data_IF_233946233141
#
_entry.id   IF_233946233141
#
_cell.length_a   1.000
_cell.length_b   1.000
_cell.length_c   1.000
_cell.angle_alpha   90.00
_cell.angle_beta   90.00
_cell.angle_gamma   90.00
#
_symmetry.space_group_name_H-M   'P 1'
#
loop_
_entity.id
_entity.type
_entity.pdbx_description
1 polymer ?
#
# COMPACT_ATOMS: atom_id res chain seq x y z
N UNK A 1 -0.30 4.58 -21.61
CA UNK A 1 -0.66 6.02 -22.49
C UNK A 1 -0.55 7.18 -21.39
N UNK A 2 0.85 7.86 -21.32
CA UNK A 2 1.27 8.80 -20.79
C UNK A 2 1.64 9.71 -22.05
N UNK A 3 1.18 11.02 -21.33
CA UNK A 3 1.10 12.39 -22.30
C UNK A 3 2.90 12.69 -22.42
N UNK A 4 3.66 12.80 -23.40
CA UNK A 4 4.91 12.79 -23.55
C UNK A 4 5.29 14.16 -22.48
N UNK A 5 5.89 13.85 -21.75
CA UNK A 5 6.35 14.87 -20.88
C UNK A 5 7.54 15.20 -22.03
N UNK A 6 7.88 16.61 -20.87
CA UNK A 6 9.24 17.26 -21.06
C UNK A 6 9.96 16.45 -21.06
N UNK A 7 11.34 15.42 -22.29
CA UNK A 7 12.48 15.02 -22.18
C UNK A 7 13.63 16.08 -21.70
N UNK A 8 14.65 15.73 -20.63
CA UNK A 8 15.91 16.04 -20.75
C UNK A 8 16.67 15.06 -21.97
N UNK A 9 16.73 15.88 -23.25
CA UNK A 9 16.23 15.15 -24.48
C UNK A 9 17.30 13.82 -24.76
N UNK A 10 18.19 13.46 -23.71
CA UNK A 10 19.04 12.91 -23.94
C UNK A 10 19.24 11.18 -23.04
N UNK A 11 18.60 11.36 -22.06
CA UNK A 11 18.76 10.68 -20.93
C UNK A 11 18.16 8.95 -21.33
N UNK A 12 16.66 8.96 -22.05
CA UNK A 12 16.25 8.02 -23.09
C UNK A 12 17.58 7.80 -24.01
N UNK A 13 18.30 8.38 -24.73
CA UNK A 13 19.26 8.03 -25.88
C UNK A 13 20.09 7.00 -25.02
N UNK A 14 20.84 7.17 -24.17
CA UNK A 14 21.53 6.45 -23.03
C UNK A 14 20.91 5.41 -23.19
N UNK A 15 19.32 4.73 -22.32
CA UNK A 15 19.06 3.66 -21.83
C UNK A 15 18.86 2.91 -23.56
N UNK A 16 18.37 3.89 -24.80
CA UNK A 16 18.25 2.81 -26.02
C UNK A 16 19.90 2.49 -26.22
N UNK A 17 20.84 2.61 -26.23
CA UNK A 17 21.95 2.38 -26.32
C UNK A 17 22.16 1.25 -25.39
N UNK A 18 22.09 1.15 -24.04
CA UNK A 18 22.20 0.12 -23.15
C UNK A 18 21.10 -1.05 -23.60
N UNK A 19 20.42 -0.32 -23.66
CA UNK A 19 19.28 -2.12 -24.57
C UNK A 19 19.78 -2.67 -25.87
N UNK A 20 20.58 -1.64 -26.90
CA UNK A 20 20.76 -2.03 -27.76
C UNK A 20 22.29 -2.82 -27.96
N UNK A 21 23.07 -2.83 -26.81
CA UNK A 21 24.12 -3.06 -26.07
C UNK A 21 23.80 -4.86 -25.57
N UNK A 22 22.50 -4.71 -25.05
CA UNK A 22 21.70 -5.53 -24.57
C UNK A 22 21.04 -7.27 -25.44
N UNK A 23 20.75 -6.65 -26.46
CA UNK A 23 20.27 -7.27 -27.72
C UNK A 23 19.02 -7.02 -27.88
N UNK A 24 18.50 -5.71 -27.22
CA UNK A 24 16.95 -5.42 -27.52
C UNK A 24 16.84 -4.63 -28.55
N UNK A 25 16.31 -4.43 -28.99
CA UNK A 25 16.01 -3.66 -30.27
C UNK A 25 14.84 -2.47 -30.14
N UNK A 26 15.66 -0.97 -29.93
CA UNK A 26 14.53 0.40 -29.49
C UNK A 26 14.45 0.81 -30.47
N UNK A 27 13.46 1.38 -30.85
CA UNK A 27 12.69 2.53 -31.47
C UNK A 27 12.75 3.88 -30.48
N UNK A 28 13.74 4.62 -31.03
CA UNK A 28 13.20 6.18 -30.06
C UNK A 28 12.18 6.98 -30.85
N UNK A 29 11.22 7.38 -30.40
CA UNK A 29 10.12 8.44 -30.81
C UNK A 29 10.93 9.53 -29.63
N UNK A 30 10.81 10.62 -30.62
CA UNK A 30 11.55 12.31 -30.17
C UNK A 30 10.29 13.28 -30.82
N UNK A 31 9.75 14.18 -30.11
CA UNK A 31 8.40 14.97 -30.26
C UNK A 31 9.17 16.07 -31.00
N UNK A 32 10.30 16.30 -30.70
CA UNK A 32 11.24 17.43 -31.30
C UNK A 32 11.57 17.03 -32.60
N UNK A 33 12.03 18.41 -33.32
CA UNK A 33 12.06 18.61 -34.62
C UNK A 33 13.53 17.61 -35.07
N UNK A 34 14.03 17.43 -35.86
CA UNK A 34 15.33 17.23 -36.24
C UNK A 34 16.40 18.19 -35.49
N UNK A 35 17.37 17.33 -34.65
CA UNK A 35 18.79 17.95 -34.02
C UNK A 35 19.64 17.06 -34.41
N UNK A 36 20.74 17.81 -34.05
CA UNK A 36 22.27 16.42 -33.47
C UNK A 36 22.66 16.38 -32.22
N UNK A 37 23.16 15.59 -31.55
CA UNK A 37 23.80 15.49 -30.60
C UNK A 37 24.56 14.46 -30.51
N UNK A 38 25.68 14.43 -30.06
CA UNK A 38 26.67 13.31 -29.38
C UNK A 38 26.03 12.02 -29.24
N UNK A 39 24.78 12.00 -28.50
CA UNK A 39 24.23 10.40 -28.24
C UNK A 39 22.99 10.41 -29.42
N UNK A 40 22.74 11.26 -29.98
CA UNK A 40 21.97 10.95 -31.55
C UNK A 40 22.53 10.33 -32.54
N UNK A 41 23.72 11.25 -32.34
CA UNK A 41 24.87 10.45 -33.95
C UNK A 41 25.34 8.80 -33.21
N UNK A 42 25.28 8.65 -32.00
CA UNK A 42 26.32 7.75 -31.41
C UNK A 42 24.88 6.48 -31.51
N UNK A 43 23.82 6.36 -31.52
CA UNK A 43 22.91 5.71 -31.67
C UNK A 43 22.65 5.79 -32.84
N UNK A 44 22.63 6.54 -33.78
CA UNK A 44 22.55 6.13 -35.73
C UNK A 44 23.62 5.15 -35.84
N UNK A 45 24.85 5.83 -35.54
CA UNK A 45 25.68 4.68 -36.05
C UNK A 45 25.81 3.06 -35.28
N UNK A 46 24.81 3.30 -34.02
CA UNK A 46 24.91 1.86 -33.87
C UNK A 46 23.55 1.35 -34.27
N UNK A 47 22.65 1.76 -35.12
CA UNK A 47 21.53 1.33 -36.10
C UNK A 47 20.28 1.60 -35.53
N UNK A 48 20.25 2.42 -34.56
CA UNK A 48 18.94 2.66 -33.58
C UNK A 48 18.08 3.51 -34.42
N UNK A 49 16.67 3.15 -34.52
CA UNK A 49 16.05 3.61 -35.28
C UNK A 49 15.55 4.91 -34.53
N UNK A 50 16.00 6.00 -35.17
CA UNK A 50 14.78 7.70 -34.34
C UNK A 50 14.25 7.78 -35.38
N UNK A 51 12.82 8.82 -34.54
CA UNK A 51 12.06 9.10 -35.64
C UNK A 51 11.79 10.46 -34.66
N UNK A 52 12.34 11.68 -35.15
CA UNK A 52 12.04 13.10 -34.79
C UNK A 52 10.26 13.33 -34.94
N UNK A 53 9.81 13.97 -34.10
CA UNK A 53 8.34 14.72 -34.46
C UNK A 53 7.40 13.85 -34.79
N UNK A 54 7.76 12.42 -33.59
CA UNK A 54 6.84 11.15 -33.63
C UNK A 54 6.27 10.83 -32.22
N UNK A 55 5.54 10.53 -31.32
CA UNK A 55 5.27 10.20 -30.65
C UNK A 55 4.15 8.96 -30.53
N UNK A 56 3.71 8.21 -29.13
CA UNK A 56 2.92 7.39 -28.72
C UNK A 56 1.77 8.01 -29.03
N UNK A 57 0.72 7.70 -29.30
CA UNK A 57 -1.17 8.11 -29.58
C UNK A 57 -1.70 6.61 -28.60
N UNK A 58 -1.38 5.62 -28.70
CA UNK A 58 -2.11 4.45 -27.79
C UNK A 58 -1.36 3.16 -27.87
N UNK A 59 -1.53 2.62 -26.88
CA UNK A 59 -0.59 1.22 -26.21
C UNK A 59 -1.62 0.20 -26.36
N UNK A 60 -1.64 -0.72 -27.93
CA UNK A 60 -2.47 -1.54 -27.79
C UNK A 60 -1.72 -3.11 -27.29
N UNK A 61 -2.86 -3.75 -26.20
CA UNK A 61 -2.68 -5.04 -26.30
C UNK A 61 -4.11 -5.00 -24.70
N UNK A 62 -3.68 -6.84 -24.31
CA UNK A 62 -4.39 -6.72 -22.80
C UNK A 62 -4.11 -7.21 -21.79
N UNK A 63 -3.15 -8.48 -21.56
CA UNK A 63 -2.55 -8.39 -20.46
C UNK A 63 -1.05 -7.98 -20.85
N UNK A 64 -0.53 -7.14 -21.66
CA UNK A 64 0.80 -7.10 -22.16
C UNK A 64 0.62 -6.21 -23.19
N UNK A 65 1.72 -4.87 -23.46
CA UNK A 65 1.87 -4.38 -24.39
C UNK A 65 2.00 -5.36 -25.78
N UNK A 66 1.24 -4.95 -27.01
CA UNK A 66 1.66 -5.96 -28.06
C UNK A 66 2.17 -4.88 -29.59
N UNK A 67 1.65 -3.72 -29.56
CA UNK A 67 2.16 -3.00 -30.53
C UNK A 67 1.79 -1.05 -30.25
N UNK A 68 2.40 -0.56 -30.37
CA UNK A 68 1.89 0.87 -30.44
C UNK A 68 1.31 1.88 -31.28
N UNK A 69 0.46 2.39 -31.14
CA UNK A 69 -0.07 3.17 -32.71
C UNK A 69 0.67 4.61 -32.29
N UNK A 70 1.59 4.83 -32.99
CA UNK A 70 2.24 6.00 -33.38
C UNK A 70 2.25 6.84 -34.35
N UNK A 71 2.69 8.51 -33.76
CA UNK A 71 2.07 9.64 -35.20
C UNK A 71 3.41 10.42 -35.14
N UNK A 72 3.38 10.70 -36.51
CA UNK A 72 4.19 12.01 -36.60
C UNK A 72 3.52 13.19 -37.07
N UNK A 73 4.08 14.06 -35.69
CA UNK A 73 3.37 15.42 -35.26
C UNK A 73 3.25 16.46 -36.90
N UNK A 74 2.73 17.23 -36.86
CA UNK A 74 2.60 18.29 -37.59
C UNK A 74 3.42 19.52 -36.86
N UNK A 75 4.21 20.25 -37.72
CA UNK A 75 5.05 21.62 -37.13
C UNK A 75 4.34 22.33 -36.30
N UNK A 76 3.02 22.51 -36.16
CA UNK A 76 2.82 23.31 -34.80
C UNK A 76 1.63 22.11 -33.72
N UNK A 77 2.16 20.90 -33.56
CA UNK A 77 1.88 20.11 -32.41
C UNK A 77 0.36 19.92 -32.38
N UNK A 78 -0.49 20.43 -33.02
CA UNK A 78 -1.43 20.12 -32.85
C UNK A 78 -2.61 18.66 -33.67
N UNK A 79 -1.82 18.34 -34.52
CA UNK A 79 -2.75 17.26 -35.14
C UNK A 79 -1.38 16.61 -35.45
N UNK A 80 -2.09 15.33 -36.38
CA UNK A 80 -1.15 14.40 -36.79
C UNK A 80 -1.25 14.32 -38.40
N UNK A 81 0.56 14.53 -39.13
CA UNK A 81 0.71 14.29 -40.75
C UNK A 81 -0.01 12.34 -40.92
N UNK A 82 0.65 11.77 -40.36
CA UNK A 82 0.75 10.31 -40.77
C UNK A 82 0.86 9.35 -39.17
N UNK A 83 0.04 8.14 -39.24
CA UNK A 83 -0.27 7.90 -38.05
C UNK A 83 0.28 6.20 -38.69
N UNK A 84 0.90 5.04 -37.48
CA UNK A 84 1.01 4.09 -38.33
C UNK A 84 1.02 3.14 -36.82
N UNK A 85 0.82 1.79 -36.72
CA UNK A 85 0.99 0.93 -36.15
C UNK A 85 2.43 -0.12 -36.33
N UNK A 86 3.56 0.00 -34.95
CA UNK A 86 4.69 -0.49 -34.70
C UNK A 86 4.24 -1.81 -33.61
N UNK A 87 4.67 -2.78 -33.98
CA UNK A 87 5.00 -4.08 -32.56
C UNK A 87 5.90 -3.54 -31.85
N UNK A 88 5.55 -4.13 -30.53
CA UNK A 88 6.37 -3.99 -29.48
C UNK A 88 6.18 -4.68 -28.44
N UNK A 89 6.74 -4.58 -27.31
CA UNK A 89 6.03 -5.70 -26.26
C UNK A 89 6.21 -4.80 -24.61
N UNK A 90 7.67 -3.42 -24.96
CA UNK A 90 7.38 -2.51 -24.24
C UNK A 90 7.34 -1.20 -24.34
N UNK A 91 6.58 -0.22 -23.44
CA UNK A 91 6.93 1.31 -23.85
C UNK A 91 7.73 1.71 -22.95
N UNK A 92 8.66 2.41 -23.46
CA UNK A 92 9.36 3.36 -22.04
C UNK A 92 9.40 4.62 -22.46
N UNK A 93 9.15 5.39 -21.42
CA UNK A 93 8.41 6.53 -21.73
C UNK A 93 9.56 7.61 -20.70
N UNK A 94 10.05 8.02 -21.28
CA UNK A 94 10.95 9.52 -20.25
C UNK A 94 10.76 11.12 -20.40
N UNK A 95 10.21 11.11 -19.18
CA UNK A 95 9.83 12.83 -19.51
C UNK A 95 10.61 13.23 -19.40
N UNK A 96 10.70 14.61 -18.46
CA UNK A 96 11.33 15.67 -17.68
C UNK A 96 11.30 15.84 -16.06
N UNK A 97 12.75 15.95 -15.78
CA UNK A 97 12.89 16.43 -14.62
C UNK A 97 12.34 17.98 -14.27
N UNK A 98 11.55 17.32 -12.65
CA UNK A 98 10.81 18.78 -11.93
C UNK A 98 12.10 18.99 -10.82
N UNK A 99 12.22 20.11 -9.89
CA UNK A 99 12.39 20.43 -8.45
C UNK A 99 11.81 19.45 -7.66
N UNK A 100 12.43 18.64 -6.83
CA UNK A 100 12.31 18.39 -5.41
C UNK A 100 11.44 19.04 -4.51
N UNK A 101 10.67 20.26 -4.53
CA UNK A 101 10.29 21.59 -4.02
C UNK A 101 9.39 20.75 -2.54
N UNK A 102 8.96 19.43 -2.60
CA UNK A 102 8.23 18.97 -1.31
C UNK A 102 8.45 19.32 -0.12
N UNK A 103 9.96 19.02 0.09
CA UNK A 103 10.49 19.58 1.89
C UNK A 103 9.92 21.34 1.58
N UNK A 104 10.45 21.59 1.13
CA UNK A 104 10.74 23.07 1.08
C UNK A 104 9.42 23.71 1.33
N UNK A 105 8.44 23.85 0.34
CA UNK A 105 7.10 23.89 0.34
C UNK A 105 6.43 23.36 1.63
N UNK A 106 7.03 22.24 2.45
CA UNK A 106 6.73 21.85 3.66
C UNK A 106 6.88 22.52 5.32
N UNK A 107 7.67 22.92 4.73
CA UNK A 107 8.50 23.99 5.56
C UNK A 107 7.80 25.23 5.81
N UNK A 108 6.87 25.48 4.80
CA UNK A 108 5.94 26.47 4.59
C UNK A 108 6.88 27.70 3.29
N UNK A 109 7.71 27.20 2.76
CA UNK A 109 8.56 28.51 1.99
C UNK A 109 7.30 28.57 0.70
N UNK A 110 7.75 29.67 0.24
CA UNK A 110 6.96 30.19 -1.46
C UNK A 110 8.34 29.51 -2.13
N UNK A 111 6.74 28.80 -3.23
CA UNK A 111 7.66 28.65 -4.37
C UNK A 111 7.24 29.83 -5.43
N UNK A 112 8.29 30.43 -6.83
CA UNK A 112 8.29 30.82 -7.70
C UNK A 112 8.25 29.49 -8.67
N UNK A 113 7.73 30.71 -9.86
CA UNK A 113 8.19 29.73 -11.23
C UNK A 113 8.98 30.36 -12.10
N UNK A 114 9.96 29.61 -12.43
CA UNK A 114 11.27 29.53 -13.17
C UNK A 114 11.12 29.08 -14.94
N UNK A 115 11.05 30.28 -15.18
CA UNK A 115 10.64 29.80 -16.98
C UNK A 115 11.76 29.17 -17.78
N UNK A 116 13.03 29.55 -17.49
CA UNK A 116 14.35 28.36 -17.73
C UNK A 116 14.10 27.39 -17.79
N UNK A 117 13.66 26.84 -16.54
CA UNK A 117 13.02 25.14 -16.36
C UNK A 117 11.73 25.01 -16.60
N UNK A 118 10.85 25.66 -16.65
CA UNK A 118 9.40 25.59 -17.14
C UNK A 118 8.37 24.63 -15.32
N UNK A 119 9.59 24.93 -14.47
CA UNK A 119 8.87 24.03 -13.46
C UNK A 119 9.30 25.10 -11.85
N UNK A 120 8.39 24.91 -10.74
CA UNK A 120 8.50 25.70 -9.45
C UNK A 120 9.95 25.45 -8.84
N UNK A 121 10.31 26.66 -8.35
CA UNK A 121 11.63 26.08 -7.65
C UNK A 121 11.41 27.33 -6.12
N UNK A 122 11.92 26.24 -4.95
CA UNK A 122 12.14 27.40 -3.27
C UNK A 122 12.22 29.04 -4.28
N UNK A 123 11.77 29.55 -3.03
CA UNK A 123 11.84 31.21 -3.47
C UNK A 123 11.86 31.70 -1.59
N UNK A 124 11.13 32.40 -1.42
CA UNK A 124 10.70 33.03 0.03
C UNK A 124 11.39 31.93 1.14
N UNK A 125 12.08 32.17 2.03
CA UNK A 125 12.37 30.68 3.34
C UNK A 125 10.97 31.64 4.39
N UNK A 126 10.74 30.29 4.95
CA UNK A 126 9.94 30.28 6.47
C UNK A 126 11.05 29.87 7.46
N UNK A 127 11.63 28.71 7.52
CA UNK A 127 12.90 28.53 8.10
C UNK A 127 14.11 28.49 7.75
N UNK A 128 14.82 28.30 9.01
CA UNK A 128 16.26 28.21 8.71
C UNK A 128 16.94 27.18 7.60
N UNK A 129 16.66 27.24 6.35
CA UNK A 129 16.43 25.53 5.70
C UNK A 129 17.28 26.61 4.33
N UNK A 130 18.21 25.59 3.19
CA UNK A 130 18.67 26.09 1.84
C UNK A 130 18.17 24.59 1.15
N UNK A 131 17.57 24.50 0.07
CA UNK A 131 17.03 24.19 -0.98
C UNK A 131 18.80 24.25 -2.03
N UNK A 132 19.26 23.15 -2.53
CA UNK A 132 20.65 22.71 -3.07
C UNK A 132 20.42 21.85 -4.32
N UNK A 133 20.99 22.44 -5.45
CA UNK A 133 21.06 21.02 -6.58
C UNK A 133 20.03 20.92 -6.80
N UNK A 134 19.27 19.51 -7.36
CA UNK A 134 17.76 19.10 -8.19
C UNK A 134 16.76 19.87 -7.85
N UNK A 135 16.59 19.79 -6.01
CA UNK A 135 15.60 20.32 -5.42
C UNK A 135 15.83 21.93 -5.70
N UNK A 136 16.52 22.75 -6.18
CA UNK A 136 16.77 24.22 -6.46
C UNK A 136 16.58 24.13 -7.83
N UNK A 137 16.58 23.21 -8.82
CA UNK A 137 16.14 23.44 -10.07
C UNK A 137 17.87 23.46 -10.63
N UNK A 138 19.05 23.04 -10.48
CA UNK A 138 20.51 22.30 -11.10
C UNK A 138 20.06 20.79 -11.75
N UNK A 139 20.00 20.80 -12.59
CA UNK A 139 19.70 19.22 -12.97
C UNK A 139 21.06 18.62 -13.39
N UNK A 140 22.17 19.41 -13.02
CA UNK A 140 23.81 19.12 -13.77
C UNK A 140 24.46 18.50 -12.41
N UNK A 141 25.61 17.31 -12.66
CA UNK A 141 26.26 17.49 -11.36
C UNK A 141 26.90 18.31 -10.77
N UNK A 142 27.55 19.15 -12.07
CA UNK A 142 28.68 20.35 -11.99
C UNK A 142 27.80 21.42 -10.91
N UNK A 143 26.36 21.60 -11.63
CA UNK A 143 26.03 22.89 -11.09
C UNK A 143 25.23 22.43 -9.54
N UNK A 144 25.35 21.01 -9.84
CA UNK A 144 24.58 20.48 -8.47
C UNK A 144 25.75 20.14 -6.83
N UNK A 145 27.29 20.06 -7.45
CA UNK A 145 28.37 20.12 -6.61
C UNK A 145 28.51 21.43 -6.19
N UNK A 146 28.23 22.42 -7.31
CA UNK A 146 28.67 24.29 -6.79
C UNK A 146 27.83 24.91 -5.83
N UNK A 147 26.83 24.35 -6.39
CA UNK A 147 25.23 24.95 -5.28
C UNK A 147 25.83 24.30 -3.77
N UNK A 148 25.80 22.78 -3.82
CA UNK A 148 26.35 22.04 -2.63
C UNK A 148 27.59 22.65 -1.79
N UNK A 149 28.71 22.99 -2.25
CA UNK A 149 30.03 23.61 -2.34
C UNK A 149 29.47 25.07 -1.16
N UNK A 150 29.08 25.70 -1.87
CA UNK A 150 28.85 27.24 -2.03
C UNK A 150 28.10 27.25 -0.88
N UNK A 151 26.95 26.79 -0.84
CA UNK A 151 25.85 27.13 0.21
C UNK A 151 26.35 26.42 1.68
N UNK A 152 27.12 24.97 1.62
CA UNK A 152 28.33 24.78 2.71
C UNK A 152 28.68 25.43 3.06
N UNK A 153 29.67 25.79 2.43
CA UNK A 153 30.58 27.19 3.35
C UNK A 153 30.19 27.99 3.36
N UNK A 154 28.78 29.05 2.83
CA UNK A 154 28.39 29.75 4.13
C UNK A 154 27.75 29.44 4.86
N UNK A 155 26.83 28.52 4.69
CA UNK A 155 25.79 27.64 6.38
C UNK A 155 27.59 27.97 7.45
N UNK A 156 28.35 26.85 7.10
CA UNK A 156 29.37 26.95 7.93
C UNK A 156 30.11 28.40 8.38
N UNK A 157 30.96 29.00 7.32
CA UNK A 157 30.71 30.58 8.02
C UNK A 157 29.78 31.22 8.90
N UNK A 158 28.20 31.54 8.63
CA UNK A 158 27.16 31.67 9.86
C UNK A 158 27.65 31.01 11.19
N UNK A 159 27.83 30.19 11.25
CA UNK A 159 28.05 29.10 12.57
C UNK A 159 29.62 28.77 12.89
N UNK A 160 30.44 29.64 12.23
CA UNK A 160 32.05 29.09 12.87
C UNK A 160 32.38 30.57 12.89
N UNK A 161 31.78 31.63 12.19
CA UNK A 161 32.73 33.19 11.89
C UNK A 161 33.91 32.90 11.02
N UNK A 162 34.14 31.22 10.05
CA UNK A 162 35.38 30.98 9.66
C UNK A 162 34.80 30.50 8.52
N UNK A 163 35.03 31.60 7.34
CA UNK A 163 34.92 31.20 5.64
C UNK A 163 36.21 30.33 5.09
N UNK A 164 35.33 29.20 5.10
CA UNK A 164 36.38 27.93 4.60
C UNK A 164 36.31 28.34 2.41
N UNK A 165 37.69 28.35 2.36
CA UNK A 165 37.52 28.11 0.68
C UNK A 165 37.43 26.70 0.75
N UNK A 166 36.99 26.02 -0.37
CA UNK A 166 36.65 24.75 -0.60
C UNK A 166 36.96 25.02 -2.12
N UNK A 167 37.43 23.93 -2.33
CA UNK A 167 37.64 23.85 -3.83
C UNK A 167 37.07 22.86 -4.82
N UNK A 168 35.92 23.22 -5.67
CA UNK A 168 34.70 22.49 -5.95
C UNK A 168 35.66 21.37 -7.19
N UNK A 169 34.97 20.65 -7.00
CA UNK A 169 35.38 19.46 -7.80
C UNK A 169 35.08 19.59 -9.47
N UNK A 170 36.09 19.48 -10.34
CA UNK A 170 35.98 19.83 -11.90
C UNK A 170 34.88 18.72 -12.58
N UNK A 171 33.94 18.48 -12.84
CA UNK A 171 33.46 17.27 -13.81
C UNK A 171 33.21 17.74 -15.43
N UNK A 172 33.40 16.83 -15.74
CA UNK A 172 33.30 16.49 -17.39
C UNK A 172 31.84 15.77 -17.48
N UNK A 173 31.02 16.69 -17.97
CA UNK A 173 29.80 16.37 -17.72
C UNK A 173 29.41 16.52 -19.30
N UNK A 174 28.37 16.04 -20.01
CA UNK A 174 27.91 16.14 -21.38
C UNK A 174 26.78 16.62 -21.23
N UNK A 175 26.77 18.13 -22.01
CA UNK A 175 25.65 19.26 -21.92
C UNK A 175 24.30 18.31 -22.47
N UNK A 176 23.05 18.51 -21.59
CA UNK A 176 21.86 18.51 -22.09
C UNK A 176 21.15 19.14 -23.31
N UNK A 177 20.43 18.75 -24.37
CA UNK A 177 20.09 19.66 -25.36
C UNK A 177 18.99 20.19 -24.85
N UNK A 178 18.12 21.16 -25.69
CA UNK A 178 17.12 21.76 -25.31
C UNK A 178 16.01 21.69 -24.86
N UNK A 179 14.65 22.15 -23.90
CA UNK A 179 13.78 21.37 -23.90
C UNK A 179 12.88 21.77 -24.64
N UNK A 180 11.63 20.81 -24.98
CA UNK A 180 10.25 21.13 -25.18
C UNK A 180 9.55 21.24 -25.06
N UNK A 181 8.84 22.48 -24.98
CA UNK A 181 7.42 22.66 -24.20
C UNK A 181 6.27 22.11 -24.79
N UNK A 182 5.87 20.90 -24.81
CA UNK A 182 5.27 20.12 -25.58
C UNK A 182 4.20 19.10 -24.29
N UNK A 183 2.76 19.03 -23.82
CA UNK A 183 2.59 18.88 -22.79
C UNK A 183 1.56 18.21 -23.08
N UNK A 184 1.42 17.93 -24.06
CA UNK A 184 -0.10 17.01 -24.27
C UNK A 184 -0.03 16.32 -25.84
N UNK A 185 -0.25 15.03 -25.79
CA UNK A 185 -0.34 14.38 -27.45
C UNK A 185 -1.70 14.73 -28.22
N UNK A 186 -1.71 15.54 -29.53
CA UNK A 186 -3.26 16.01 -30.23
C UNK A 186 -4.01 14.69 -29.86
N UNK A 187 -5.14 14.44 -30.00
CA UNK A 187 -6.35 13.66 -30.41
C UNK A 187 -6.27 13.11 -31.70
N UNK A 188 -6.16 12.22 -32.26
CA UNK A 188 -6.29 11.43 -33.33
C UNK A 188 -7.95 11.68 -34.04
N UNK A 189 -8.08 12.30 -35.13
CA UNK A 189 -9.53 12.25 -35.87
C UNK A 189 -9.98 10.79 -35.59
N UNK A 190 -11.46 10.71 -35.00
CA UNK A 190 -12.24 9.81 -34.71
C UNK A 190 -11.71 8.61 -33.81
N UNK A 191 -10.87 9.31 -32.95
CA UNK A 191 -10.43 8.19 -31.73
C UNK A 191 -10.40 9.39 -30.57
N UNK A 192 -10.44 8.84 -29.05
CA UNK A 192 -10.21 9.13 -27.93
C UNK A 192 -9.56 8.47 -26.88
N UNK A 193 -8.24 8.34 -27.15
CA UNK A 193 -7.30 7.06 -26.59
C UNK A 193 -7.53 8.37 -25.00
N UNK A 194 -7.51 7.48 -23.86
CA UNK A 194 -7.23 7.87 -22.62
C UNK A 194 -5.88 8.55 -22.54
N UNK A 195 -5.87 9.81 -21.85
CA UNK A 195 -4.40 10.53 -21.92
C UNK A 195 -4.28 10.68 -20.14
N UNK A 196 -3.41 9.76 -19.35
CA UNK A 196 -3.14 9.97 -17.56
C UNK A 196 -2.21 11.26 -18.03
N UNK A 197 -2.41 11.32 -16.77
CA UNK A 197 -2.29 12.79 -16.07
C UNK A 197 -0.94 12.27 -15.01
N UNK A 198 -2.31 11.59 -14.47
CA UNK A 198 -1.91 10.81 -12.62
C UNK A 198 -1.88 9.35 -12.72
N UNK A 199 -1.14 8.82 -13.03
CA UNK A 199 -1.73 7.39 -12.82
C UNK A 199 -1.67 6.80 -11.81
N UNK A 200 -1.87 7.23 -10.42
CA UNK A 200 -1.45 6.45 -9.11
C UNK A 200 -3.22 6.89 -8.79
N UNK A 201 -3.74 7.47 -9.27
CA UNK A 201 -5.35 8.08 -8.96
C UNK A 201 -5.85 8.02 -10.44
N UNK A 202 -5.55 7.59 -11.86
CA UNK A 202 -5.91 7.05 -12.66
C UNK A 202 -6.74 8.30 -13.70
N UNK A 203 -5.78 9.32 -13.06
CA UNK A 203 -6.15 10.59 -13.27
C UNK A 203 -5.97 11.15 -14.95
N UNK A 204 -7.29 11.05 -16.04
CA UNK A 204 -6.83 11.67 -17.18
C UNK A 204 -7.11 12.94 -17.73
N UNK A 205 -6.73 13.66 -18.93
CA UNK A 205 -6.78 14.78 -19.38
C UNK A 205 -8.45 15.16 -19.49
N UNK A 206 -9.19 14.25 -19.96
CA UNK A 206 -10.64 14.05 -19.91
C UNK A 206 -11.30 14.99 -18.42
N UNK A 207 -11.07 13.85 -17.12
CA UNK A 207 -10.95 14.32 -15.63
C UNK A 207 -10.96 16.18 -15.34
N UNK A 208 -9.88 16.54 -15.71
CA UNK A 208 -9.05 17.92 -15.46
C UNK A 208 -9.94 18.84 -16.23
N UNK A 209 -10.34 18.75 -18.01
CA UNK A 209 -11.75 19.69 -18.65
C UNK A 209 -13.00 19.56 -18.15
N UNK A 210 -13.28 18.00 -17.98
CA UNK A 210 -14.83 17.79 -16.51
C UNK A 210 -14.68 19.12 -15.60
N UNK A 211 -13.55 19.05 -14.98
CA UNK A 211 -13.78 19.71 -13.34
C UNK A 211 -13.81 21.21 -13.81
N UNK A 212 -12.93 21.87 -15.03
CA UNK A 212 -12.69 23.22 -15.35
C UNK A 212 -14.13 23.15 -15.64
N UNK A 213 -15.16 22.17 -16.50
CA UNK A 213 -16.13 22.68 -17.09
C UNK A 213 -17.60 22.68 -16.13
N UNK A 214 -17.29 22.16 -15.32
CA UNK A 214 -17.98 22.07 -13.92
C UNK A 214 -17.95 23.99 -12.80
N UNK A 215 -17.03 24.32 -13.45
CA UNK A 215 -16.56 25.55 -12.38
C UNK A 215 -15.33 25.76 -11.96
N UNK A 216 -15.18 24.62 -11.26
CA UNK A 216 -13.42 24.83 -10.80
C UNK A 216 -12.40 25.04 -11.24
N UNK A 217 -12.24 26.97 -11.09
CA UNK A 217 -11.03 26.99 -11.33
C UNK A 217 -9.68 27.10 -10.51
N UNK A 218 -10.11 27.01 -9.31
CA UNK A 218 -8.66 27.25 -8.40
C UNK A 218 -7.48 25.52 -9.05
N UNK A 219 -6.56 25.31 -9.05
CA UNK A 219 -5.51 24.14 -9.27
C UNK A 219 -5.85 23.35 -8.02
N UNK A 220 -6.33 23.70 -6.36
CA UNK A 220 -6.28 23.18 -5.77
C UNK A 220 -7.80 22.43 -5.15
N UNK A 221 -9.20 23.49 -5.85
CA UNK A 221 -10.57 22.92 -6.54
C UNK A 221 -9.94 21.58 -7.99
N UNK A 222 -9.83 21.85 -8.46
CA UNK A 222 -9.58 20.65 -9.55
C UNK A 222 -8.79 19.77 -9.11
N UNK A 223 -7.46 19.55 -8.26
CA UNK A 223 -7.01 18.48 -7.12
C UNK A 223 -7.70 17.85 -6.80
N UNK A 224 -9.01 18.55 -6.08
CA UNK A 224 -9.65 17.71 -5.09
C UNK A 224 -10.85 17.29 -5.91
N UNK A 225 -11.24 17.79 -6.94
CA UNK A 225 -12.84 17.53 -7.69
C UNK A 225 -11.91 15.58 -8.83
N UNK A 226 -10.60 15.69 -8.99
CA UNK A 226 -9.95 14.83 -9.50
C UNK A 226 -9.23 14.04 -8.70
N UNK A 227 -8.62 14.15 -8.09
CA UNK A 227 -7.92 13.47 -6.80
C UNK A 227 -6.58 13.89 -7.47
N UNK A 228 -5.74 14.55 -8.58
CA UNK A 228 -4.72 14.95 -9.13
C UNK A 228 -3.83 14.98 -7.73
N UNK A 229 -2.70 14.72 -7.96
CA UNK A 229 -1.37 14.79 -7.17
C UNK A 229 -1.91 14.50 -5.82
N UNK A 230 -3.09 13.41 -5.07
CA UNK A 230 -3.40 13.46 -4.23
C UNK A 230 -2.58 11.74 -3.17
N UNK A 231 -2.24 11.03 -4.55
CA UNK A 231 -1.70 9.84 -4.21
C UNK A 231 -0.08 10.23 -2.98
N UNK A 232 0.08 9.23 -2.68
CA UNK A 232 1.57 8.28 -1.78
C UNK A 232 2.48 9.47 -2.08
N UNK A 233 2.92 9.76 -3.75
CA UNK A 233 4.19 10.75 -4.25
C UNK A 233 3.36 12.12 -4.02
N UNK A 234 2.41 12.72 -3.97
CA UNK A 234 1.78 13.78 -3.57
C UNK A 234 2.19 14.97 -4.62
N UNK A 235 1.69 14.11 -6.25
CA UNK A 235 1.98 14.60 -7.69
C UNK A 235 3.38 14.75 -8.06
N UNK A 236 4.49 14.32 -7.07
CA UNK A 236 5.19 14.56 -8.00
C UNK A 236 6.06 14.32 -9.21
N UNK A 237 5.38 13.58 -9.78
CA UNK A 237 5.36 12.98 -11.41
C UNK A 237 3.99 13.75 -12.37
N UNK A 238 3.22 14.23 -11.54
CA UNK A 238 1.78 14.27 -12.40
C UNK A 238 1.62 15.91 -12.01
N UNK A 239 1.90 16.35 -10.43
CA UNK A 239 1.42 18.02 -10.66
C UNK A 239 1.47 18.92 -11.88
N UNK A 240 2.73 19.37 -12.12
CA UNK A 240 3.27 20.41 -13.34
C UNK A 240 2.59 19.85 -14.80
N UNK A 241 2.17 18.43 -14.91
CA UNK A 241 1.80 18.32 -16.07
C UNK A 241 0.38 18.92 -16.13
N UNK A 242 -0.20 18.73 -14.77
CA UNK A 242 -1.68 19.13 -14.61
C UNK A 242 -1.82 20.36 -14.36
N UNK A 243 -1.10 21.33 -13.82
CA UNK A 243 -1.02 22.54 -13.90
C UNK A 243 -0.71 23.20 -15.23
N UNK A 244 0.40 22.47 -16.59
CA UNK A 244 0.13 23.16 -17.44
C UNK A 244 -0.81 23.15 -18.40
N UNK A 245 -2.06 21.98 -18.30
CA UNK A 245 -3.34 21.65 -18.78
C UNK A 245 -4.01 22.38 -18.43
N UNK A 246 -3.90 22.78 -17.18
CA UNK A 246 -4.88 24.18 -16.42
C UNK A 246 -4.78 25.01 -17.34
N UNK A 247 -3.34 25.39 -17.50
CA UNK A 247 -2.80 26.77 -18.09
C UNK A 247 -3.60 26.85 -19.31
N UNK A 248 -3.21 25.78 -20.12
CA UNK A 248 -3.75 26.20 -21.61
C UNK A 248 -4.94 25.61 -21.98
N UNK A 249 -6.16 25.23 -20.75
CA UNK A 249 -7.06 25.27 -20.91
C UNK A 249 -8.19 26.79 -20.65
N UNK A 250 -7.49 26.90 -19.86
CA UNK A 250 -7.98 28.39 -19.41
C UNK A 250 -7.18 29.49 -19.93
N UNK A 251 -6.60 29.09 -20.82
CA UNK A 251 -5.43 30.48 -21.66
C UNK A 251 -4.82 31.30 -20.53
N UNK A 252 -4.26 31.08 -19.55
CA UNK A 252 -3.79 31.43 -18.40
C UNK A 252 -2.02 31.00 -18.09
N UNK A 253 -1.22 31.81 -17.65
CA UNK A 253 0.35 31.21 -17.59
C UNK A 253 0.03 30.35 -16.50
N UNK A 254 1.43 29.84 -16.53
CA UNK A 254 1.48 28.62 -15.01
C UNK A 254 1.01 29.66 -14.02
N UNK A 255 2.04 30.57 -13.99
CA UNK A 255 2.08 31.87 -12.33
C UNK A 255 0.59 31.65 -12.09
N UNK A 256 -0.16 32.36 -13.36
CA UNK A 256 -1.35 32.17 -12.78
C UNK A 256 -2.23 31.21 -11.97
N UNK A 257 -2.06 29.89 -12.70
CA UNK A 257 -2.73 29.21 -12.22
C UNK A 257 -2.29 28.75 -11.10
N UNK A 258 -1.18 29.01 -10.29
CA UNK A 258 -0.66 29.02 -9.22
C UNK A 258 0.12 27.55 -8.87
N UNK A 259 0.37 26.78 -7.83
CA UNK A 259 0.55 25.80 -7.35
C UNK A 259 -0.34 24.88 -6.54
N UNK A 260 -0.42 23.77 -6.17
CA UNK A 260 -0.78 23.05 -5.02
C UNK A 260 -0.22 22.74 -3.89
N UNK A 261 -0.86 22.43 -2.59
CA UNK A 261 -0.16 22.33 -1.28
C UNK A 261 0.85 21.15 -1.38
N UNK A 262 1.82 20.82 -1.20
CA UNK A 262 2.03 19.13 -0.68
C UNK A 262 1.77 18.67 0.78
N UNK A 263 1.12 17.55 0.94
CA UNK A 263 1.12 17.07 2.40
C UNK A 263 2.22 16.03 2.89
N UNK A 264 2.56 15.99 4.17
CA UNK A 264 3.52 15.27 4.35
C UNK A 264 2.55 13.43 4.46
N UNK A 265 3.75 12.52 4.28
CA UNK A 265 4.59 12.15 4.08
C UNK A 265 4.26 12.20 1.88
N UNK A 266 5.73 12.77 1.81
CA UNK A 266 5.55 12.61 0.44
C UNK A 266 6.04 11.41 -0.86
N UNK A 267 6.30 10.62 0.55
CA UNK A 267 7.52 9.10 -0.25
C UNK A 267 6.77 8.09 0.52
N UNK A 268 6.32 7.24 0.17
CA UNK A 268 5.40 6.00 1.04
C UNK A 268 6.60 5.34 1.92
N UNK A 269 6.28 5.52 3.38
CA UNK A 269 6.73 5.09 4.36
C UNK A 269 6.41 3.92 5.10
N UNK A 270 6.87 3.12 5.64
CA UNK A 270 6.09 2.41 6.79
C UNK A 270 5.94 2.74 8.17
N UNK A 271 4.89 2.09 8.39
CA UNK A 271 4.28 2.42 9.91
C UNK A 271 5.53 2.14 10.93
N UNK A 272 6.44 0.88 10.43
CA UNK A 272 7.39 1.12 11.44
C UNK A 272 8.54 2.04 11.29
N UNK A 273 8.93 2.76 10.46
CA UNK A 273 9.60 4.44 10.52
C UNK A 273 9.07 5.28 10.91
N UNK A 274 7.54 5.43 11.43
CA UNK A 274 6.76 6.13 12.18
C UNK A 274 7.09 6.18 13.70
N UNK A 275 6.58 5.11 13.91
CA UNK A 275 7.00 4.71 15.40
C UNK A 275 8.85 4.71 15.83
N UNK A 276 9.56 4.62 14.92
CA UNK A 276 10.60 4.98 14.93
C UNK A 276 11.27 3.54 15.89
N UNK A 277 12.47 3.71 16.79
CA UNK A 277 12.94 2.42 17.70
C UNK A 277 12.33 2.00 19.31
N UNK A 278 11.29 3.66 18.95
CA UNK A 278 10.69 2.96 20.16
C UNK A 278 9.70 1.99 20.05
N UNK A 279 9.95 0.45 20.14
CA UNK A 279 9.05 -0.27 19.65
C UNK A 279 8.66 -1.30 20.70
N UNK A 280 7.45 -0.94 21.80
CA UNK A 280 6.95 -1.40 22.87
C UNK A 280 5.60 -2.63 22.51
N UNK A 281 5.39 -2.75 23.23
CA UNK A 281 3.78 -3.38 23.96
C UNK A 281 2.48 -2.93 22.82
N UNK A 282 2.65 -1.38 22.76
CA UNK A 282 1.44 -0.65 22.40
C UNK A 282 1.52 -1.29 21.06
N UNK A 283 2.98 -1.00 20.25
CA UNK A 283 3.42 -1.45 18.83
C UNK A 283 2.82 -3.07 18.71
N UNK A 284 3.37 -3.70 19.20
CA UNK A 284 3.27 -5.22 19.29
C UNK A 284 2.17 -5.77 20.54
N UNK A 285 1.18 -5.70 21.03
CA UNK A 285 0.79 -5.93 22.45
C UNK A 285 0.82 -7.71 22.46
N UNK A 286 1.29 -7.88 24.02
CA UNK A 286 1.34 -9.31 23.55
C UNK A 286 0.01 -9.51 24.90
N UNK A 287 -0.52 -10.77 24.75
CA UNK A 287 -1.30 -10.95 25.57
C UNK A 287 -1.17 -12.11 26.10
N UNK A 288 -1.52 -12.65 27.32
CA UNK A 288 -0.97 -13.79 28.40
C UNK A 288 -2.31 -14.00 28.75
N UNK A 289 -2.56 -15.47 29.10
CA UNK A 289 -3.27 -16.45 29.64
C UNK A 289 -3.41 -15.87 31.36
N UNK A 290 -4.55 -16.56 32.05
CA UNK A 290 -4.05 -16.24 33.13
C UNK A 290 -3.20 -17.51 34.08
N UNK A 291 -3.07 -18.00 33.35
CA UNK A 291 -1.71 -19.54 33.44
C UNK A 291 -0.43 -19.38 33.06
N UNK A 292 0.11 -17.97 32.70
CA UNK A 292 0.97 -17.88 31.96
C UNK A 292 2.23 -18.04 32.52
N UNK A 293 2.43 -17.44 33.51
CA UNK A 293 3.67 -17.19 34.71
C UNK A 293 3.38 -18.73 34.87
N UNK A 294 2.82 -19.67 35.32
CA UNK A 294 2.71 -20.61 35.52
C UNK A 294 3.23 -21.77 34.76
N UNK A 295 3.19 -21.59 33.46
CA UNK A 295 3.54 -22.28 31.99
C UNK A 295 4.76 -22.08 32.53
N UNK A 296 5.62 -20.50 32.29
CA UNK A 296 6.91 -20.51 32.47
C UNK A 296 7.77 -21.05 33.34
N UNK A 297 7.17 -21.01 34.56
CA UNK A 297 7.50 -21.91 35.80
C UNK A 297 7.83 -23.20 35.44
N UNK A 298 7.20 -23.83 34.42
CA UNK A 298 6.99 -25.35 34.14
C UNK A 298 7.46 -25.91 32.82
N UNK A 299 8.73 -25.01 32.33
CA UNK A 299 9.25 -24.74 31.06
C UNK A 299 8.27 -24.41 29.87
N UNK A 300 7.70 -23.84 30.07
CA UNK A 300 6.47 -24.05 28.62
C UNK A 300 7.71 -23.30 27.48
N UNK A 301 7.57 -24.11 26.15
CA UNK A 301 8.10 -23.14 25.05
C UNK A 301 6.41 -22.91 24.60
N UNK A 302 7.09 -21.35 24.09
CA UNK A 302 5.61 -20.50 23.84
C UNK A 302 5.54 -20.72 21.98
N UNK A 303 4.31 -19.77 21.32
CA UNK A 303 3.58 -19.94 20.16
C UNK A 303 3.59 -18.69 19.98
N UNK A 304 3.53 -17.96 19.65
CA UNK A 304 2.70 -16.96 18.99
C UNK A 304 0.93 -17.32 18.06
N UNK A 305 -0.38 -16.98 18.74
CA UNK A 305 -1.17 -17.20 18.15
C UNK A 305 -1.91 -15.93 17.91
N UNK A 306 -1.96 -14.95 17.01
CA UNK A 306 -2.23 -13.85 16.91
C UNK A 306 -1.26 -12.96 17.67
N UNK A 307 -1.94 -12.31 18.72
CA UNK A 307 -1.47 -11.76 19.90
C UNK A 307 -1.00 -12.26 21.05
N UNK A 308 -1.33 -13.36 21.41
CA UNK A 308 -1.71 -14.74 22.14
C UNK A 308 0.00 -15.84 22.67
N UNK A 309 0.05 -15.14 23.46
CA UNK A 309 1.48 -16.63 23.98
C UNK A 309 0.88 -17.28 24.47
N UNK A 310 1.04 -18.74 23.26
CA UNK A 310 0.31 -19.73 23.92
C UNK A 310 1.44 -21.34 23.92
N UNK A 311 1.38 -21.83 25.32
CA UNK A 311 2.09 -22.42 25.47
C UNK A 311 2.39 -23.94 24.39
N UNK A 312 3.44 -24.20 23.79
CA UNK A 312 3.07 -25.25 22.77
C UNK A 312 3.88 -26.84 23.20
N UNK A 313 4.55 -26.81 24.31
CA UNK A 313 5.28 -27.95 25.01
C UNK A 313 5.73 -27.56 26.01
N UNK A 314 6.03 -28.74 26.99
CA UNK A 314 6.93 -28.11 28.67
C UNK A 314 7.92 -29.04 27.72
N UNK A 315 9.04 -28.30 27.94
CA UNK A 315 10.54 -28.73 27.73
C UNK A 315 11.40 -29.79 28.67
N UNK A 316 11.88 -30.73 28.67
CA UNK A 316 12.66 -31.87 29.64
C UNK A 316 13.62 -32.11 29.04
N UNK A 317 14.61 -31.55 29.93
CA UNK A 317 15.99 -31.69 29.29
C UNK A 317 16.37 -30.81 28.27
N UNK A 318 16.70 -32.01 27.45
CA UNK A 318 17.29 -31.15 25.91
C UNK A 318 16.86 -31.95 25.35
N UNK A 319 15.39 -32.27 25.60
CA UNK A 319 14.38 -32.78 23.85
C UNK A 319 14.38 -31.86 22.91
N UNK A 320 14.13 -32.26 21.59
CA UNK A 320 13.62 -31.41 20.80
C UNK A 320 12.43 -31.41 20.57
N UNK A 321 11.31 -30.60 20.22
CA UNK A 321 9.78 -30.30 20.14
C UNK A 321 9.18 -31.62 19.48
N UNK A 322 9.81 -32.31 18.62
CA UNK A 322 9.11 -33.74 18.36
C UNK A 322 9.67 -35.12 19.10
N UNK A 323 10.13 -34.79 19.91
CA UNK A 323 10.25 -35.87 21.31
C UNK A 323 9.34 -35.26 21.95
N UNK A 324 9.57 -33.92 22.61
CA UNK A 324 8.08 -33.56 23.77
C UNK A 324 6.85 -33.99 23.57
N UNK A 325 6.51 -33.52 22.01
CA UNK A 325 5.55 -33.72 21.25
C UNK A 325 4.91 -35.25 21.68
N UNK A 326 5.87 -36.01 21.36
CA UNK A 326 5.60 -37.29 21.02
C UNK A 326 5.25 -37.95 22.52
N UNK A 327 6.06 -37.27 23.81
CA UNK A 327 6.04 -37.54 25.23
C UNK A 327 4.92 -37.40 25.27
N UNK A 328 4.31 -36.08 25.46
CA UNK A 328 2.71 -35.72 25.84
C UNK A 328 1.65 -36.26 25.16
N UNK A 329 2.11 -36.92 23.48
CA UNK A 329 0.69 -37.33 23.25
C UNK A 329 1.09 -38.68 23.42
N UNK A 330 1.34 -38.86 24.19
CA UNK A 330 1.73 -40.76 24.65
C UNK A 330 0.78 -40.40 25.91
N UNK A 331 1.43 -39.92 26.48
CA UNK A 331 0.95 -39.16 27.87
C UNK A 331 -0.90 -39.13 27.87
N UNK A 332 -1.25 -38.43 27.17
CA UNK A 332 -2.64 -38.17 27.06
C UNK A 332 -3.46 -39.71 26.36
N UNK A 333 -2.83 -40.53 25.70
CA UNK A 333 -3.27 -41.54 25.02
C UNK A 333 -3.63 -42.52 26.23
N UNK A 334 -2.77 -42.64 27.16
CA UNK A 334 -2.23 -43.46 28.33
C UNK A 334 -2.70 -43.35 29.42
N UNK A 335 -3.12 -41.81 29.65
CA UNK A 335 -3.38 -41.21 31.22
C UNK A 335 -4.49 -40.01 30.87
N UNK A 336 -3.98 -38.91 31.07
CA UNK A 336 -4.92 -37.90 31.23
C UNK A 336 -3.53 -36.53 30.77
N UNK A 337 -4.13 -35.58 30.07
CA UNK A 337 -3.73 -34.31 29.66
C UNK A 337 -4.86 -33.22 29.94
N UNK A 338 -3.79 -32.06 30.54
CA UNK A 338 -4.35 -31.02 30.11
C UNK A 338 -3.89 -29.75 29.71
N UNK A 339 -4.83 -28.68 28.87
CA UNK A 339 -4.56 -27.97 27.81
C UNK A 339 -5.15 -26.67 28.24
N UNK A 340 -4.08 -25.42 27.99
CA UNK A 340 -4.42 -24.25 28.45
C UNK A 340 -5.08 -24.06 27.13
N UNK A 341 -6.77 -23.57 26.46
CA UNK A 341 -7.39 -23.27 25.55
C UNK A 341 -7.82 -21.91 26.16
N UNK A 342 -7.05 -21.34 26.72
CA UNK A 342 -7.85 -20.00 27.50
C UNK A 342 -7.86 -19.04 25.82
N UNK A 343 -7.24 -18.90 24.89
CA UNK A 343 -6.73 -18.15 24.05
C UNK A 343 -8.02 -18.18 22.77
N UNK A 344 -8.42 -19.35 22.91
CA UNK A 344 -10.03 -19.49 21.99
C UNK A 344 -10.34 -18.08 22.17
N UNK A 345 -11.63 -17.69 20.94
CA UNK A 345 -12.03 -17.00 20.66
C UNK A 345 -13.56 -16.89 21.91
N UNK A 346 -14.31 -16.81 22.39
CA UNK A 346 -15.82 -16.96 22.91
C UNK A 346 -16.45 -15.74 22.58
N UNK A 347 -17.74 -15.95 22.20
CA UNK A 347 -18.87 -14.93 21.77
C UNK A 347 -19.84 -15.38 22.97
N UNK A 348 -20.94 -14.51 23.63
CA UNK A 348 -21.97 -14.88 24.14
C UNK A 348 -23.01 -14.12 22.91
N UNK A 349 -23.82 -15.16 22.58
CA UNK A 349 -25.36 -14.73 21.31
C UNK A 349 -26.82 -14.60 22.51
N UNK A 350 -27.24 -13.73 22.39
CA UNK A 350 -28.67 -13.28 23.22
C UNK A 350 -29.71 -12.75 22.22
N UNK A 351 -30.92 -13.30 22.68
CA UNK A 351 -32.12 -12.70 21.92
C UNK A 351 -33.03 -13.52 21.22
N UNK A 352 -33.93 -13.84 21.23
CA UNK A 352 -35.13 -14.31 21.32
C UNK A 352 -35.16 -14.62 19.54
N UNK A 353 -34.62 -14.68 18.67
CA UNK A 353 -33.88 -14.64 17.33
C UNK A 353 -32.00 -15.63 17.01
N UNK A 354 -31.70 -15.48 18.29
CA UNK A 354 -30.05 -16.30 18.11
C UNK A 354 -30.48 -18.12 17.74
N UNK A 355 -31.10 -18.38 17.79
CA UNK A 355 -31.10 -19.73 17.07
C UNK A 355 -31.36 -20.00 15.62
N UNK A 356 -32.74 -18.72 15.14
CA UNK A 356 -32.11 -18.54 14.01
C UNK A 356 -31.09 -17.46 12.72
N UNK A 357 -30.62 -16.84 13.93
CA UNK A 357 -29.38 -16.29 13.35
C UNK A 357 -28.16 -17.01 13.56
N UNK A 358 -27.83 -17.95 14.32
CA UNK A 358 -26.85 -18.75 14.15
C UNK A 358 -27.10 -19.78 13.00
N UNK A 359 -28.69 -20.40 12.69
CA UNK A 359 -28.68 -21.16 11.69
C UNK A 359 -28.77 -20.88 10.47
N UNK A 360 -28.36 -19.65 10.43
CA UNK A 360 -28.21 -18.53 9.08
C UNK A 360 -26.75 -18.58 8.67
N UNK A 361 -26.02 -18.26 9.53
CA UNK A 361 -24.26 -18.24 9.77
C UNK A 361 -23.94 -19.89 9.24
N UNK A 362 -24.27 -20.53 10.19
CA UNK A 362 -23.76 -22.16 9.92
C UNK A 362 -24.02 -22.93 9.13
N UNK A 363 -23.69 -23.71 8.90
CA UNK A 363 -24.04 -24.98 8.24
C UNK A 363 -24.76 -25.72 8.54
N UNK A 364 -24.79 -25.81 10.11
CA UNK A 364 -25.28 -26.72 10.89
C UNK A 364 -26.83 -26.16 11.47
N UNK A 365 -27.58 -27.28 12.27
CA UNK A 365 -28.97 -26.97 12.16
C UNK A 365 -29.18 -26.21 13.45
N UNK A 366 -28.75 -25.37 13.62
CA UNK A 366 -29.04 -24.26 15.52
C UNK A 366 -30.13 -24.86 16.05
N UNK A 367 -31.15 -24.49 15.71
CA UNK A 367 -32.97 -24.67 15.86
C UNK A 367 -33.48 -25.69 16.34
N UNK A 368 -32.51 -26.67 16.43
CA UNK A 368 -32.77 -28.04 16.97
C UNK A 368 -31.86 -28.23 18.01
N UNK A 369 -31.30 -27.52 18.64
CA UNK A 369 -29.49 -27.90 19.62
C UNK A 369 -31.08 -27.36 20.71
N UNK A 370 -31.03 -28.85 21.81
CA UNK A 370 -31.48 -28.79 22.86
C UNK A 370 -30.52 -28.05 23.74
N UNK A 371 -31.55 -27.21 25.03
CA UNK A 371 -30.37 -26.23 25.84
C UNK A 371 -30.15 -27.39 26.91
N UNK A 372 -28.43 -26.78 27.24
CA UNK A 372 -27.45 -27.56 27.98
C UNK A 372 -26.43 -28.51 26.91
N UNK A 373 -26.80 -28.41 25.64
CA UNK A 373 -26.38 -29.19 24.55
C UNK A 373 -25.37 -28.58 23.84
N UNK A 374 -24.16 -28.71 23.73
CA UNK A 374 -23.00 -28.42 22.40
C UNK A 374 -23.14 -28.87 21.46
N UNK A 375 -22.49 -28.05 19.98
CA UNK A 375 -22.13 -28.49 18.74
C UNK A 375 -21.62 -27.96 18.44
N UNK A 376 -20.63 -28.96 17.35
CA UNK A 376 -19.58 -28.58 16.65
C UNK A 376 -20.29 -27.62 15.31
N UNK A 377 -19.81 -26.91 15.14
CA UNK A 377 -20.06 -26.16 13.56
C UNK A 377 -19.18 -25.43 12.64
N UNK A 378 -19.58 -25.47 11.52
CA UNK A 378 -18.34 -24.86 10.45
C UNK A 378 -18.99 -23.51 10.04
N UNK A 379 -19.14 -22.50 10.08
CA UNK A 379 -18.69 -21.12 9.56
C UNK A 379 -18.23 -21.15 8.24
N UNK A 380 -18.84 -20.59 6.99
CA UNK A 380 -18.42 -20.63 5.93
C UNK A 380 -18.51 -18.83 5.28
N UNK A 381 -17.83 -18.77 4.41
CA UNK A 381 -17.70 -17.60 3.51
C UNK A 381 -18.71 -17.67 2.52
N UNK A 382 -19.78 -16.90 2.25
CA UNK A 382 -20.26 -16.92 0.32
C UNK A 382 -20.02 -17.38 -0.46
N UNK A 383 -18.51 -17.56 -0.89
CA UNK A 383 -18.17 -18.40 -1.63
C UNK A 383 -18.18 -20.00 -0.86
N UNK A 384 -17.90 -20.52 -0.14
CA UNK A 384 -18.41 -21.27 0.47
C UNK A 384 -16.86 -22.04 0.82
N UNK A 385 -15.67 -21.35 1.39
CA UNK A 385 -14.85 -21.15 1.86
C UNK A 385 -15.13 -21.54 2.95
N UNK A 386 -14.56 -22.34 4.01
CA UNK A 386 -14.24 -22.15 5.31
C UNK A 386 -14.03 -20.74 6.21
N UNK A 387 -14.67 -20.26 6.88
CA UNK A 387 -14.03 -19.31 7.44
C UNK A 387 -13.23 -19.12 8.69
N UNK A 388 -14.31 -20.29 9.49
CA UNK A 388 -13.78 -20.55 11.12
C UNK A 388 -14.63 -21.82 11.08
N UNK A 389 -13.91 -22.94 12.93
CA UNK A 389 -14.93 -23.23 12.86
C UNK A 389 -14.75 -23.27 14.90
N UNK A 390 -15.92 -23.95 15.62
CA UNK A 390 -15.99 -24.13 16.76
C UNK A 390 -16.78 -25.04 17.44
N UNK A 391 -17.63 -24.92 18.51
CA UNK A 391 -18.07 -25.50 19.47
C UNK A 391 -19.14 -24.73 19.56
N UNK A 392 -20.68 -24.52 19.79
CA UNK A 392 -21.72 -23.43 20.22
C UNK A 392 -22.64 -24.18 21.13
N UNK A 393 -22.35 -23.46 22.66
CA UNK A 393 -23.72 -24.32 23.40
C UNK A 393 -24.54 -23.81 23.89
N UNK A 394 -25.84 -24.12 23.76
CA UNK A 394 -27.10 -23.46 24.24
C UNK A 394 -27.04 -23.36 25.36
N UNK A 395 -26.68 -22.48 26.01
CA UNK A 395 -26.94 -22.51 27.81
C UNK A 395 -29.11 -22.14 28.65
N UNK A 396 -29.69 -21.41 27.76
CA UNK A 396 -30.65 -21.31 28.09
C UNK A 396 -31.32 -21.54 26.48
N UNK A 397 -32.58 -20.85 26.22
CA UNK A 397 -33.49 -21.37 24.94
C UNK A 397 -33.07 -19.95 24.49
N UNK A 398 -32.89 -18.63 24.71
CA UNK A 398 -32.05 -17.67 24.06
C UNK A 398 -30.81 -16.94 24.04
N UNK A 399 -30.11 -17.82 24.88
CA UNK A 399 -28.54 -17.83 25.54
C UNK A 399 -27.32 -18.62 24.69
N UNK A 400 -26.94 -18.64 23.55
CA UNK A 400 -25.35 -19.05 23.26
C UNK A 400 -24.44 -19.00 23.40
N UNK A 401 -23.51 -19.88 23.66
CA UNK A 401 -22.21 -19.59 24.02
C UNK A 401 -20.69 -20.03 22.71
N UNK A 402 -20.16 -19.50 22.16
CA UNK A 402 -19.97 -20.00 20.76
C UNK A 402 -18.49 -19.87 21.17
N UNK A 403 -17.31 -20.79 20.72
CA UNK A 403 -16.02 -20.84 20.36
C UNK A 403 -15.70 -20.66 19.33
N UNK A 404 -14.14 -19.44 18.62
CA UNK A 404 -13.72 -19.77 17.61
C UNK A 404 -12.12 -19.89 17.71
N UNK A 405 -11.64 -20.37 16.97
CA UNK A 405 -10.20 -20.08 16.25
C UNK A 405 -9.30 -19.13 16.87
N UNK A 406 -8.51 -18.95 17.77
CA UNK A 406 -7.72 -17.71 18.23
C UNK A 406 -7.32 -17.09 17.39
N UNK A 407 -6.90 -17.07 16.53
CA UNK A 407 -6.39 -16.30 15.56
C UNK A 407 -7.98 -15.12 14.37
N UNK A 408 -9.06 -15.94 14.69
CA UNK A 408 -10.14 -15.68 13.93
C UNK A 408 -11.21 -15.08 14.93
N UNK A 409 -10.73 -14.98 16.02
CA UNK A 409 -12.19 -14.02 16.97
C UNK A 409 -12.72 -12.74 16.70
N UNK A 410 -11.81 -11.58 16.54
CA UNK A 410 -12.07 -10.87 15.80
C UNK A 410 -13.14 -10.93 14.78
N UNK A 411 -12.48 -11.39 13.54
CA UNK A 411 -12.96 -11.54 12.14
C UNK A 411 -14.39 -12.03 12.34
N UNK A 412 -14.38 -13.20 12.87
CA UNK A 412 -15.97 -13.86 13.58
C UNK A 412 -17.02 -12.54 14.16
N UNK A 413 -16.62 -12.00 15.18
CA UNK A 413 -17.29 -10.96 15.89
C UNK A 413 -17.94 -9.99 14.64
N UNK A 414 -16.78 -9.32 14.43
CA UNK A 414 -16.83 -8.68 12.76
C UNK A 414 -17.90 -8.92 11.99
N UNK A 415 -17.46 -10.15 11.50
CA UNK A 415 -18.66 -11.41 10.44
C UNK A 415 -20.37 -11.17 11.28
N UNK A 416 -20.29 -11.26 12.34
CA UNK A 416 -21.82 -11.46 13.12
C UNK A 416 -22.71 -10.22 13.22
N UNK A 417 -21.80 -9.39 13.86
CA UNK A 417 -21.94 -7.76 13.55
C UNK A 417 -22.51 -7.08 12.38
N UNK A 418 -21.64 -7.82 10.68
CA UNK A 418 -21.77 -7.22 9.76
C UNK A 418 -23.63 -7.67 9.37
N UNK A 419 -23.71 -8.77 9.68
CA UNK A 419 -25.11 -9.72 9.31
C UNK A 419 -25.77 -9.06 10.44
N UNK A 420 -25.82 -8.94 11.62
CA UNK A 420 -26.81 -8.31 12.44
C UNK A 420 -27.42 -6.58 12.01
N UNK A 421 -26.04 -6.15 11.45
CA UNK A 421 -26.47 -4.82 11.14
C UNK A 421 -26.50 -4.06 10.04
N UNK A 422 -26.75 -4.63 9.22
CA UNK A 422 -26.51 -4.98 7.86
C UNK A 422 -27.60 -5.55 6.83
N UNK A 423 -27.23 -6.62 7.01
CA UNK A 423 -28.32 -7.68 6.29
C UNK A 423 -29.13 -8.38 6.67
N UNK A 424 -29.51 -8.87 8.19
CA UNK A 424 -30.62 -8.89 9.12
C UNK A 424 -31.07 -8.14 10.15
N UNK A 425 -30.94 -7.08 9.95
CA UNK A 425 -31.05 -5.95 10.91
C UNK A 425 -32.39 -6.18 11.79
N UNK A 426 -33.35 -7.27 10.84
CA UNK A 426 -34.55 -7.07 11.69
C UNK A 426 -34.74 -8.55 13.04
N UNK A 427 -33.45 -9.12 12.81
CA UNK A 427 -33.44 -10.19 13.80
C UNK A 427 -32.71 -9.56 15.09
N UNK A 428 -33.33 -9.51 16.27
CA UNK A 428 -33.13 -9.79 17.74
C UNK A 428 -32.18 -10.10 18.54
N UNK A 429 -30.89 -10.48 18.05
CA UNK A 429 -29.87 -11.08 18.63
C UNK A 429 -28.95 -9.79 19.11
N UNK A 430 -28.26 -10.12 20.25
CA UNK A 430 -27.00 -9.36 20.82
C UNK A 430 -25.90 -10.16 20.12
N UNK A 431 -24.77 -9.71 20.03
CA UNK A 431 -23.53 -10.75 20.16
C UNK A 431 -22.35 -9.88 20.64
N UNK A 432 -21.81 -10.39 22.04
CA UNK A 432 -20.79 -9.80 22.78
C UNK A 432 -19.61 -10.69 22.81
N UNK A 433 -18.54 -10.00 22.58
CA UNK A 433 -16.87 -11.14 23.11
C UNK A 433 -16.92 -11.20 24.57
N UNK A 434 -16.87 -12.13 24.88
CA UNK A 434 -16.48 -12.55 26.54
C UNK A 434 -15.07 -13.43 26.37
N UNK A 435 -14.29 -13.27 25.42
CA UNK A 435 -12.74 -13.87 25.16
C UNK A 435 -11.55 -13.47 26.78
N UNK A 436 -12.12 -12.55 26.67
CA UNK A 436 -11.03 -12.19 28.50
C UNK A 436 -11.81 -12.53 29.52
N UNK A 437 -13.06 -12.81 29.37
CA UNK A 437 -14.29 -13.28 30.61
C UNK A 437 -13.74 -14.52 30.90
N UNK A 438 -13.55 -15.58 30.11
CA UNK A 438 -13.24 -17.00 30.76
C UNK A 438 -11.82 -17.63 30.45
N UNK A 439 -11.59 -18.37 31.59
CA UNK A 439 -10.27 -19.06 31.50
C UNK A 439 -10.59 -20.44 30.82
N UNK A 440 -10.04 -21.06 29.83
CA UNK A 440 -10.46 -22.45 29.38
C UNK A 440 -9.02 -22.96 29.42
N UNK A 441 -9.45 -24.89 29.98
CA UNK A 441 -8.76 -25.67 30.03
C UNK A 441 -9.61 -27.23 29.27
N UNK A 442 -8.87 -27.71 28.67
CA UNK A 442 -9.25 -29.01 27.87
C UNK A 442 -8.55 -29.65 28.60
N UNK A 443 -9.61 -31.01 28.78
CA UNK A 443 -8.39 -32.44 29.81
C UNK A 443 -9.37 -32.98 29.00
N UNK A 444 -8.05 -33.96 28.88
CA UNK A 444 -8.18 -35.56 27.67
C UNK A 444 -7.60 -36.34 27.90
N UNK A 445 -8.21 -37.67 27.78
CA UNK A 445 -7.32 -39.07 28.55
C UNK A 445 -8.27 -40.28 28.68
N UNK A 446 -7.75 -41.45 28.64
CA UNK A 446 -8.54 -42.13 29.48
C UNK A 446 -9.10 -42.07 31.06
N UNK A 447 -8.22 -41.62 31.58
CA UNK A 447 -8.46 -41.25 33.21
C UNK A 447 -8.96 -39.81 33.52
N UNK A 448 -9.21 -38.92 32.35
CA UNK A 448 -9.76 -37.24 32.61
C UNK A 448 -10.98 -37.24 33.29
N UNK A 449 -11.63 -38.44 33.75
CA UNK A 449 -13.19 -38.51 34.90
C UNK A 449 -12.29 -38.89 36.23
N UNK A 450 -11.56 -39.45 36.03
CA UNK A 450 -11.29 -39.76 37.62
C UNK A 450 -9.98 -38.84 38.29
N UNK A 451 -9.72 -37.55 37.43
CA UNK A 451 -9.04 -36.41 37.34
C UNK A 451 -10.53 -35.27 37.92
N UNK A 452 -10.67 -35.21 37.13
CA UNK A 452 -12.27 -34.73 37.44
C UNK A 452 -13.07 -34.80 38.93
N UNK A 453 -13.29 -35.83 38.83
CA UNK A 453 -14.15 -36.66 40.32
C UNK A 453 -13.03 -36.07 41.57
N UNK A 454 -11.68 -35.87 41.69
CA UNK A 454 -10.76 -35.52 42.55
C UNK A 454 -10.67 -33.67 42.41
N UNK A 455 -11.02 -33.20 41.37
CA UNK A 455 -10.52 -31.84 41.77
C UNK A 455 -12.08 -31.45 42.39
N UNK A 456 -13.76 -31.68 41.60
CA UNK A 456 -15.01 -31.12 41.67
C UNK A 456 -15.59 -32.58 42.67
N UNK A 457 -15.39 -33.01 43.88
CA UNK A 457 -15.70 -33.96 44.41
C UNK A 457 -17.29 -33.89 44.49
N UNK A 458 -17.94 -32.97 44.39
CA UNK A 458 -19.14 -32.33 44.40
C UNK A 458 -20.21 -32.84 43.10
N UNK A 459 -19.63 -32.66 41.83
CA UNK A 459 -19.65 -32.83 40.80
C UNK A 459 -19.71 -34.19 40.66
N UNK A 460 -21.05 -34.48 39.80
CA UNK A 460 -21.09 -35.60 38.95
C UNK A 460 -21.00 -36.20 38.19
N UNK A 461 -19.83 -36.68 37.45
CA UNK A 461 -19.22 -36.57 36.15
C UNK A 461 -19.44 -38.42 35.47
N UNK A 462 -20.27 -38.53 35.84
CA UNK A 462 -21.11 -39.96 35.20
C UNK A 462 -21.61 -39.77 33.61
N UNK A 463 -21.76 -40.52 33.29
CA UNK A 463 -21.60 -40.61 31.46
C UNK A 463 -23.39 -40.02 31.37
N UNK A 464 -23.99 -40.14 32.42
CA UNK A 464 -25.68 -39.66 32.81
C UNK A 464 -25.56 -37.86 32.94
N UNK A 465 -25.09 -37.73 33.79
CA UNK A 465 -24.96 -36.13 33.75
C UNK A 465 -23.96 -35.38 33.31
N UNK A 466 -23.04 -35.70 32.76
CA UNK A 466 -22.15 -35.16 31.54
C UNK A 466 -22.07 -36.65 30.29
N UNK A 467 -23.53 -36.01 29.62
CA UNK A 467 -23.22 -37.29 28.21
C UNK A 467 -22.25 -36.23 27.18
N UNK A 468 -22.48 -37.44 26.32
CA UNK A 468 -21.49 -36.63 24.75
C UNK A 468 -22.10 -35.38 24.33
N UNK A 469 -21.20 -34.08 24.28
CA UNK A 469 -22.20 -33.25 23.95
C UNK A 469 -22.69 -32.32 24.59
N UNK A 470 -22.69 -32.79 25.80
CA UNK A 470 -23.77 -32.68 27.38
C UNK A 470 -23.15 -31.08 28.33
#
# INVERSE_FOLDING_TARGET
DRMPSRGLGDVYKRQALEFKKNNVEPIILDTREEHSSELIDEAKSKGIDIRFSHGVIVANGYKKVKSAKIGKLNKDKNSFEKIETVDCDCICVSGFWTPSVHLASQSGNKLKYEEKIDAFIPDKKKQHETSVGAANGSFTLEESLKHGFENGSNLSAKITDTKTEIAIPNVNEKKYGAHDKFWCMPLPKNENPKRFVDFQNDVSVSDIEIALREGYRSIEHVKRYTTLGMATDQGRTSNLNGLQLVSNIENKIVPEVGHTTFRPPFTPITIGTIVGREVGMEYMPTRKTPMHEWHEKNNAVFVDAGAWKRPRYYKQGNETLFEASKREAKNVRENVGICDVTTLGKIDIKGPDAAEFLNRVYTNAWMKLPVGKARYGLMLREDGIVMDDGTTTRISENHYHMTTTTAQAANVLSHLEYYLQIVWPELNVNVVSTTEQWAGAAIAGPKSRGMLSKLYPDLDVSNEALPFMG
#
